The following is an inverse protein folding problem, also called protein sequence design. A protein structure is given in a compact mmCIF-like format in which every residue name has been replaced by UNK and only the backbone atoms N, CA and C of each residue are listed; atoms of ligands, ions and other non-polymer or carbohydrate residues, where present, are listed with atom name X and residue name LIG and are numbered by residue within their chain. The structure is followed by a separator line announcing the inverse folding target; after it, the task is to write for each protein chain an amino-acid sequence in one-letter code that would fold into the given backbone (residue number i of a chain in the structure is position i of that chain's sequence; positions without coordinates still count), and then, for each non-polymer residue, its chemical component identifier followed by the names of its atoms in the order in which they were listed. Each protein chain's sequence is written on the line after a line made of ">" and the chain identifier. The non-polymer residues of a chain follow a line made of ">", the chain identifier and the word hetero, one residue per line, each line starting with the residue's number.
data_IF_027551003418
#
_entry.id   IF_027551003418
#
_cell.length_a   1.000
_cell.length_b   1.000
_cell.length_c   1.000
_cell.angle_alpha   90.00
_cell.angle_beta   90.00
_cell.angle_gamma   90.00
#
_symmetry.space_group_name_H-M   'P 1'
#
loop_
_entity.id
_entity.type
_entity.pdbx_description
1 polymer ?
#
# COMPACT_ATOMS: atom_id res chain seq x y z
N UNK A 1 -1.66 -17.38 11.72
CA UNK A 1 -0.54 -17.81 10.87
C UNK A 1 0.65 -18.49 11.76
N UNK A 2 0.70 -19.64 11.90
CA UNK A 2 1.25 -20.36 12.82
C UNK A 2 1.88 -22.33 12.56
N UNK A 3 0.79 -22.21 11.24
CA UNK A 3 1.89 -23.09 10.54
C UNK A 3 3.24 -22.80 9.61
N UNK A 4 3.82 -24.07 9.64
CA UNK A 4 5.26 -23.92 8.68
C UNK A 4 5.10 -23.12 7.46
N UNK A 5 4.05 -23.65 6.89
CA UNK A 5 4.28 -22.39 5.15
C UNK A 5 3.44 -21.07 5.78
N UNK A 6 2.77 -21.22 6.29
CA UNK A 6 2.21 -19.32 6.98
C UNK A 6 3.92 -18.63 7.45
N UNK A 7 4.30 -19.23 8.12
CA UNK A 7 5.94 -18.72 8.33
C UNK A 7 6.66 -18.33 7.52
N UNK A 8 6.88 -19.50 6.55
CA UNK A 8 8.01 -19.38 5.17
C UNK A 8 7.21 -18.07 4.28
N UNK A 9 5.74 -18.32 3.88
CA UNK A 9 5.23 -17.24 3.31
C UNK A 9 5.44 -15.81 3.98
N UNK A 10 5.02 -15.81 5.20
CA UNK A 10 5.27 -14.34 5.58
C UNK A 10 6.71 -14.20 5.52
N UNK A 11 7.56 -14.89 6.13
CA UNK A 11 8.82 -14.32 5.61
C UNK A 11 9.49 -14.07 4.33
N UNK A 12 9.40 -14.93 3.44
CA UNK A 12 9.10 -14.33 2.04
C UNK A 12 9.02 -13.21 1.74
N UNK A 13 7.17 -12.91 2.14
CA UNK A 13 7.26 -11.30 1.82
C UNK A 13 7.45 -10.63 2.58
N UNK A 14 8.07 -10.47 3.75
CA UNK A 14 8.77 -9.74 4.46
C UNK A 14 9.78 -9.30 3.93
N UNK A 15 10.54 -10.11 3.59
CA UNK A 15 11.85 -9.97 2.84
C UNK A 15 11.80 -9.39 1.31
N UNK A 16 10.29 -8.87 0.91
CA UNK A 16 10.40 -8.66 -0.55
C UNK A 16 10.60 -9.86 -1.58
N UNK A 17 10.99 -11.03 -1.05
CA UNK A 17 10.86 -12.05 -1.77
C UNK A 17 10.21 -12.77 -2.89
N UNK A 18 9.98 -12.41 -4.20
CA UNK A 18 9.00 -13.29 -4.93
C UNK A 18 9.02 -14.55 -5.18
N UNK A 19 8.19 -15.60 -4.74
CA UNK A 19 7.83 -17.11 -5.15
C UNK A 19 6.73 -17.46 -5.71
N UNK A 20 7.01 -18.60 -6.09
CA UNK A 20 5.99 -19.05 -6.70
C UNK A 20 5.53 -20.17 -5.50
N UNK A 21 3.96 -20.87 -5.80
CA UNK A 21 3.64 -21.85 -4.57
C UNK A 21 4.00 -23.40 -5.29
N UNK A 22 4.48 -24.39 -5.20
CA UNK A 22 3.79 -25.81 -5.91
C UNK A 22 3.10 -26.56 -5.39
N UNK A 23 1.87 -27.47 -5.71
CA UNK A 23 0.83 -28.42 -4.76
C UNK A 23 2.02 -29.55 -4.38
N UNK A 24 1.72 -29.78 -3.11
CA UNK A 24 2.52 -30.87 -2.70
C UNK A 24 1.21 -31.88 -1.85
N UNK A 25 1.69 -33.50 -1.89
CA UNK A 25 0.57 -33.97 -1.57
C UNK A 25 0.40 -33.86 0.09
N UNK A 26 -1.25 -34.02 0.72
CA UNK A 26 -1.12 -33.81 1.38
C UNK A 26 -0.47 -34.68 2.77
N UNK A 27 0.08 -34.08 4.12
CA UNK A 27 1.06 -34.63 4.82
C UNK A 27 2.23 -34.16 4.69
N UNK A 28 3.04 -33.81 3.40
CA UNK A 28 3.94 -33.54 3.37
C UNK A 28 4.44 -32.10 4.02
N UNK A 29 5.87 -32.51 4.96
CA UNK A 29 6.20 -30.98 5.36
C UNK A 29 5.97 -29.82 4.57
N UNK A 30 6.20 -28.38 5.24
CA UNK A 30 5.95 -27.77 4.20
C UNK A 30 7.47 -27.33 3.69
N UNK A 31 7.84 -27.07 2.52
CA UNK A 31 9.08 -26.75 1.55
C UNK A 31 9.46 -25.75 1.22
N UNK A 32 10.52 -25.23 1.28
CA UNK A 32 10.83 -24.04 0.57
C UNK A 32 12.47 -24.01 0.01
N UNK A 33 12.28 -24.06 -1.52
CA UNK A 33 13.60 -24.44 -2.21
C UNK A 33 14.26 -22.86 -2.70
N UNK A 34 15.05 -22.69 -2.69
CA UNK A 34 16.14 -21.62 -3.21
C UNK A 34 16.92 -22.28 -3.87
N UNK A 35 17.08 -21.95 -5.60
CA UNK A 35 18.40 -22.30 -6.09
C UNK A 35 18.75 -23.54 -5.66
N UNK A 36 17.97 -24.50 -5.77
CA UNK A 36 17.51 -25.94 -5.86
C UNK A 36 18.43 -26.38 -4.23
N UNK A 37 18.11 -25.87 -3.88
CA UNK A 37 18.54 -25.88 -2.77
C UNK A 37 17.05 -26.06 -1.26
N UNK A 38 17.18 -27.23 -0.50
CA UNK A 38 15.92 -27.23 0.47
C UNK A 38 16.29 -26.46 1.92
N UNK A 39 15.42 -25.52 2.16
CA UNK A 39 15.59 -24.88 3.35
C UNK A 39 14.47 -25.46 4.72
N UNK A 40 15.03 -25.43 5.88
CA UNK A 40 13.94 -25.93 6.86
C UNK A 40 13.42 -24.75 7.16
N UNK A 41 11.96 -25.04 8.23
CA UNK A 41 11.59 -23.88 8.15
C UNK A 41 11.41 -23.41 9.77
N UNK A 42 12.52 -23.60 10.29
CA UNK A 42 12.88 -23.39 11.53
C UNK A 42 13.36 -21.64 11.81
N UNK A 43 13.69 -21.42 13.19
CA UNK A 43 14.53 -20.06 13.95
C UNK A 43 15.49 -19.32 13.03
N UNK A 44 16.00 -20.16 12.32
CA UNK A 44 17.25 -20.10 11.26
C UNK A 44 16.95 -19.71 10.05
N UNK A 45 15.69 -19.62 9.47
CA UNK A 45 14.83 -19.72 8.21
C UNK A 45 15.27 -18.36 7.45
N UNK A 46 14.57 -17.57 8.42
CA UNK A 46 15.15 -16.08 8.13
C UNK A 46 16.25 -15.42 7.96
N UNK A 47 17.83 -15.75 8.11
CA UNK A 47 18.34 -15.10 7.75
C UNK A 47 19.02 -16.73 6.87
N UNK A 48 18.87 -17.69 6.97
CA UNK A 48 19.56 -18.85 5.61
C UNK A 48 18.86 -18.36 4.37
N UNK A 49 17.13 -17.69 4.54
CA UNK A 49 16.33 -17.12 3.38
C UNK A 49 17.37 -16.42 2.43
N UNK A 50 17.43 -15.47 3.14
CA UNK A 50 18.07 -14.19 2.88
C UNK A 50 19.62 -13.95 2.07
N UNK A 51 20.41 -15.29 2.78
CA UNK A 51 21.50 -15.64 2.44
C UNK A 51 21.81 -15.99 0.69
N UNK A 52 20.49 -17.26 1.03
CA UNK A 52 20.38 -18.26 -0.15
C UNK A 52 19.72 -17.30 -1.53
N UNK A 53 18.78 -16.08 -1.23
CA UNK A 53 18.30 -15.45 -1.64
C UNK A 53 19.21 -14.47 -2.59
N UNK A 54 20.19 -13.56 -1.89
CA UNK A 54 21.43 -13.07 -2.31
C UNK A 54 22.29 -13.94 -3.59
N UNK A 55 22.34 -15.28 -2.85
CA UNK A 55 23.27 -15.89 -3.81
C UNK A 55 22.43 -16.15 -5.22
N UNK A 56 20.93 -16.07 -5.49
CA UNK A 56 20.23 -16.15 -6.54
C UNK A 56 19.98 -15.10 -6.96
N UNK A 57 20.57 -14.01 -7.02
CA UNK A 57 20.96 -12.56 -7.22
C UNK A 57 19.71 -11.45 -6.89
N UNK A 58 18.64 -11.64 -5.40
CA UNK A 58 18.51 -10.37 -5.12
C UNK A 58 19.62 -9.64 -4.37
N UNK A 59 19.48 -8.27 -4.68
CA UNK A 59 20.42 -7.34 -3.76
C UNK A 59 20.25 -7.83 -2.42
N UNK A 60 22.06 -7.84 -1.66
CA UNK A 60 22.28 -7.98 -0.81
C UNK A 60 21.54 -7.22 0.46
N UNK A 61 21.45 -7.30 1.61
CA UNK A 61 21.70 -6.66 2.84
C UNK A 61 22.45 -5.17 3.05
N UNK A 62 22.60 -4.20 2.79
CA UNK A 62 23.37 -3.24 2.23
C UNK A 62 23.66 -2.65 0.88
N UNK A 63 23.51 -3.50 -0.06
CA UNK A 63 23.24 -3.06 -1.98
C UNK A 63 23.24 -1.80 -1.72
N UNK A 64 24.38 -0.88 -2.17
CA UNK A 64 24.08 0.77 -2.63
C UNK A 64 22.88 0.74 -3.17
N UNK A 65 22.36 -0.05 -4.19
CA UNK A 65 21.11 -0.11 -5.14
C UNK A 65 19.75 0.28 -3.65
N UNK A 66 19.80 -0.18 -2.53
CA UNK A 66 19.28 -0.46 -1.75
C UNK A 66 19.33 0.87 -0.68
N UNK A 67 17.52 1.48 -0.46
CA UNK A 67 18.46 3.06 0.27
C UNK A 67 17.89 3.07 1.57
N UNK A 68 19.59 2.90 2.09
CA UNK A 68 19.97 3.42 3.70
C UNK A 68 20.90 3.83 3.85
N UNK A 69 20.16 5.06 3.80
CA UNK A 69 21.00 6.52 3.48
C UNK A 69 20.24 7.08 5.29
N UNK A 70 21.52 7.81 5.60
CA UNK A 70 21.18 8.49 6.77
C UNK A 70 20.85 9.97 6.42
N UNK A 71 20.14 10.39 7.55
CA UNK A 71 19.53 12.30 6.90
C UNK A 71 20.18 12.98 6.27
N UNK A 72 21.60 13.00 6.28
CA UNK A 72 22.51 13.88 5.43
C UNK A 72 22.90 13.16 4.34
N UNK A 73 22.97 12.08 4.48
CA UNK A 73 23.42 11.33 2.82
C UNK A 73 22.29 11.26 1.52
N UNK A 74 21.02 11.02 2.70
CA UNK A 74 19.55 10.55 1.98
C UNK A 74 19.31 12.41 0.86
N UNK A 75 20.06 13.41 1.62
CA UNK A 75 19.93 14.55 0.98
C UNK A 75 20.62 14.90 -0.51
N UNK A 76 21.62 14.17 -0.55
CA UNK A 76 22.95 14.45 -1.26
C UNK A 76 23.30 13.13 -2.31
N UNK A 77 22.53 12.13 -1.74
CA UNK A 77 22.26 10.51 -2.57
C UNK A 77 21.96 10.54 -3.61
N UNK A 78 22.33 10.42 -5.44
CA UNK A 78 21.30 10.35 -6.37
C UNK A 78 20.30 9.01 -6.23
N UNK A 79 20.37 8.42 -5.88
CA UNK A 79 19.14 7.48 -5.70
C UNK A 79 18.11 7.77 -5.19
N UNK A 80 18.44 8.51 -4.10
CA UNK A 80 17.53 9.17 -2.67
C UNK A 80 16.69 10.74 -3.07
N UNK A 81 17.43 11.31 -4.04
CA UNK A 81 16.79 12.53 -4.72
C UNK A 81 16.11 11.55 -6.00
N UNK A 82 16.38 10.52 -6.78
CA UNK A 82 15.41 10.03 -7.55
C UNK A 82 14.13 9.46 -6.57
N UNK A 83 13.89 9.19 -5.22
CA UNK A 83 12.95 8.66 -4.61
C UNK A 83 12.34 10.04 -4.27
N UNK A 84 12.63 10.85 -3.63
CA UNK A 84 12.48 12.33 -3.17
C UNK A 84 11.43 12.84 -4.30
N UNK A 85 12.20 12.95 -5.81
CA UNK A 85 11.36 13.40 -6.87
C UNK A 85 10.10 12.73 -7.38
N UNK A 86 10.08 11.60 -7.63
CA UNK A 86 8.88 10.49 -7.27
C UNK A 86 8.13 11.06 -6.64
N UNK A 87 8.96 10.80 -5.01
CA UNK A 87 7.35 11.27 -3.93
C UNK A 87 6.62 13.02 -3.68
N UNK A 88 8.13 13.70 -4.87
CA UNK A 88 7.27 15.42 -5.17
C UNK A 88 6.61 15.66 -5.94
N UNK A 89 6.57 14.48 -6.83
CA UNK A 89 5.21 14.44 -7.90
C UNK A 89 4.40 13.40 -7.60
N UNK A 90 4.28 12.63 -6.89
CA UNK A 90 3.04 11.78 -5.64
C UNK A 90 2.41 13.01 -4.68
N UNK A 91 3.39 14.22 -4.23
CA UNK A 91 2.63 15.36 -3.19
C UNK A 91 1.79 16.29 -4.12
N UNK A 92 2.21 16.29 -5.47
CA UNK A 92 1.91 17.23 -6.36
C UNK A 92 0.17 16.76 -7.09
N UNK A 93 0.08 15.56 -7.21
CA UNK A 93 -0.53 15.16 -7.34
C UNK A 93 -1.95 14.85 -6.33
N UNK A 94 -1.60 14.48 -5.12
CA UNK A 94 -2.14 14.33 -4.41
C UNK A 94 -2.86 16.53 -4.01
N UNK A 95 -2.05 17.24 -4.02
CA UNK A 95 -1.82 18.63 -3.52
C UNK A 95 -3.57 19.05 -4.89
N UNK A 96 -3.06 18.84 -6.30
CA UNK A 96 -4.00 18.82 -7.25
C UNK A 96 -5.57 18.38 -6.98
N UNK A 97 -5.60 17.63 -6.20
CA UNK A 97 -6.91 17.03 -5.93
C UNK A 97 -7.45 17.60 -4.61
N UNK A 98 -6.77 17.94 -3.48
CA UNK A 98 -6.80 18.72 -2.03
C UNK A 98 -7.18 20.03 -2.32
N UNK A 99 -6.88 20.88 -3.48
CA UNK A 99 -7.59 22.02 -3.70
C UNK A 99 -9.06 22.05 -3.98
N UNK A 100 -9.45 21.37 -5.21
CA UNK A 100 -11.18 21.36 -5.23
C UNK A 100 -11.82 21.15 -4.59
N UNK A 101 -11.31 19.70 -3.71
CA UNK A 101 -12.04 18.90 -2.89
C UNK A 101 -12.57 19.79 -1.75
N UNK A 102 -11.60 21.11 -1.37
CA UNK A 102 -11.86 21.76 -0.11
C UNK A 102 -12.93 22.60 -0.49
N UNK A 103 -12.71 23.36 -2.05
CA UNK A 103 -14.01 24.43 -2.58
C UNK A 103 -15.79 23.29 -2.69
N UNK A 104 -15.28 22.45 -3.09
CA UNK A 104 -16.57 21.56 -3.25
C UNK A 104 -17.20 21.02 -2.17
N UNK A 105 -16.72 20.57 -1.02
CA UNK A 105 -17.10 20.59 0.41
C UNK A 105 -17.72 21.36 1.17
N UNK A 106 -17.45 22.72 1.03
CA UNK A 106 -17.79 23.95 1.30
C UNK A 106 -19.28 24.41 0.59
N UNK A 107 -19.82 24.04 -0.44
CA UNK A 107 -20.71 23.96 -1.61
C UNK A 107 -21.73 23.07 -1.27
N UNK A 108 -21.37 21.86 -0.97
CA UNK A 108 -22.16 20.82 -0.59
C UNK A 108 -22.89 20.74 0.56
N UNK A 109 -22.26 21.30 1.60
CA UNK A 109 -23.11 20.97 2.91
C UNK A 109 -23.43 22.34 3.62
N UNK A 110 -24.70 22.51 4.26
CA UNK A 110 -24.54 23.98 4.65
C UNK A 110 -24.03 24.04 5.97
N UNK A 111 -23.90 25.58 6.49
CA UNK A 111 -22.70 25.81 7.89
C UNK A 111 -22.93 25.35 8.65
N UNK A 112 -24.32 24.69 9.06
CA UNK A 112 -25.10 24.89 10.35
C UNK A 112 -24.20 22.97 10.78
N UNK A 113 -24.38 22.31 9.63
CA UNK A 113 -23.41 20.52 9.53
C UNK A 113 -22.16 20.54 9.42
N UNK A 114 -21.71 21.42 8.10
CA UNK A 114 -20.39 21.50 7.64
C UNK A 114 -19.47 20.42 7.93
N UNK A 115 -19.23 20.66 9.55
CA UNK A 115 -17.99 20.20 10.54
C UNK A 115 -18.49 18.65 10.64
N UNK A 116 -19.57 18.14 10.80
CA UNK A 116 -20.26 16.92 11.30
C UNK A 116 -19.74 16.20 9.64
N UNK A 117 -20.65 16.71 8.77
CA UNK A 117 -20.66 16.39 7.61
C UNK A 117 -19.36 16.21 6.89
N UNK A 118 -18.17 16.95 7.07
CA UNK A 118 -16.97 16.29 6.40
C UNK A 118 -15.78 16.14 7.51
N UNK A 119 -16.31 15.48 9.06
CA UNK A 119 -15.59 14.75 9.43
C UNK A 119 -15.81 12.98 9.11
N UNK A 120 -16.99 12.68 8.85
CA UNK A 120 -17.45 11.49 8.35
C UNK A 120 -16.94 11.27 7.30
N UNK A 121 -16.57 11.48 6.34
CA UNK A 121 -16.42 10.61 5.20
C UNK A 121 -14.53 10.85 5.48
N UNK A 122 -13.85 11.90 6.56
CA UNK A 122 -12.09 11.72 6.39
C UNK A 122 -11.71 10.77 7.22
N UNK A 123 -13.35 10.20 8.15
CA UNK A 123 -12.89 9.20 9.27
C UNK A 123 -13.05 7.78 8.78
N UNK A 124 -14.31 7.74 7.92
CA UNK A 124 -14.72 6.40 7.40
C UNK A 124 -13.53 6.32 6.07
N UNK A 125 -12.93 7.20 5.39
CA UNK A 125 -11.71 7.31 4.07
C UNK A 125 -10.72 6.70 5.02
N UNK A 126 -10.25 7.39 5.70
CA UNK A 126 -8.59 7.02 6.82
C UNK A 126 -8.73 6.17 7.45
N UNK A 127 -10.17 5.71 8.03
CA UNK A 127 -9.96 4.79 9.42
C UNK A 127 -10.15 3.60 8.66
N UNK A 128 -11.09 3.44 7.88
CA UNK A 128 -11.44 2.22 7.40
C UNK A 128 -10.62 1.51 6.00
N UNK A 129 -10.46 2.47 5.26
CA UNK A 129 -9.77 2.20 3.78
C UNK A 129 -8.45 2.43 3.73
N UNK A 130 -7.58 3.47 4.30
CA UNK A 130 -6.66 3.76 4.92
C UNK A 130 -5.92 2.89 5.46
N UNK A 131 -6.34 2.80 7.31
CA UNK A 131 -6.04 2.48 8.37
C UNK A 131 -6.03 0.63 8.04
N UNK A 132 -6.88 -0.45 7.19
CA UNK A 132 -6.69 -1.57 6.51
C UNK A 132 -5.66 -1.72 5.52
N UNK A 133 -5.19 -0.72 4.18
CA UNK A 133 -4.23 -0.61 3.15
C UNK A 133 -3.09 -1.57 3.90
N UNK A 134 -2.29 -1.24 4.81
CA UNK A 134 -1.08 -1.63 5.19
C UNK A 134 -1.36 -3.75 5.42
N UNK A 135 -2.38 -3.45 6.27
CA UNK A 135 -2.29 -5.44 6.72
C UNK A 135 -3.19 -6.02 5.54
N UNK A 136 -3.92 -5.17 4.60
CA UNK A 136 -4.79 -6.20 3.56
C UNK A 136 -3.62 -6.07 2.49
N UNK A 137 -2.95 -5.15 2.19
CA UNK A 137 -1.55 -5.53 0.94
C UNK A 137 -0.81 -6.18 1.11
N UNK A 138 -0.23 -6.81 2.65
CA UNK A 138 0.93 -7.08 3.32
C UNK A 138 -0.20 -9.08 2.84
N UNK A 139 -1.28 -9.03 3.42
CA UNK A 139 -2.55 -10.45 3.10
C UNK A 139 -2.41 -10.40 1.42
N UNK A 140 -2.45 -9.37 0.70
CA UNK A 140 -2.56 -9.80 -0.76
C UNK A 140 -1.19 -10.80 -1.31
N UNK A 141 -0.17 -9.70 -0.82
CA UNK A 141 0.99 -10.20 -1.33
C UNK A 141 1.87 -11.70 -1.02
N UNK A 142 1.36 -11.83 0.26
CA UNK A 142 1.31 -12.78 1.20
C UNK A 142 1.12 -13.91 0.40
N UNK A 143 -0.05 -13.37 0.05
CA UNK A 143 -1.12 -15.16 -0.44
C UNK A 143 -0.98 -15.21 -1.83
N UNK A 144 -0.03 -14.02 -2.66
CA UNK A 144 -0.38 -14.45 -4.20
C UNK A 144 1.36 -14.27 -4.54
N UNK A 145 2.33 -14.20 -3.78
CA UNK A 145 3.64 -14.25 -4.01
C UNK A 145 4.33 -12.91 -4.68
N UNK A 146 3.24 -12.43 -4.74
CA UNK A 146 3.72 -11.21 -5.84
C UNK A 146 3.64 -9.63 -5.19
N UNK A 147 4.73 -8.79 -5.15
CA UNK A 147 4.87 -7.98 -3.82
C UNK A 147 4.44 -6.48 -4.35
N UNK A 148 3.93 -6.46 -6.51
CA UNK A 148 3.21 -5.74 -6.85
C UNK A 148 1.86 -5.78 -6.50
N UNK A 149 1.48 -6.74 -6.19
CA UNK A 149 0.03 -7.64 -5.80
C UNK A 149 -0.74 -6.87 -4.87
N UNK A 150 0.28 -6.26 -4.21
CA UNK A 150 -0.56 -5.28 -2.82
C UNK A 150 -0.88 -3.72 -3.33
N UNK A 151 -0.82 -3.79 -4.82
CA UNK A 151 -1.48 -2.42 -5.77
C UNK A 151 -2.36 -2.09 -5.70
N UNK A 152 -3.00 -3.82 -5.67
CA UNK A 152 -4.81 -3.43 -6.45
C UNK A 152 -5.71 -3.21 -5.48
N UNK A 153 -5.08 -3.19 -4.05
CA UNK A 153 -6.17 -2.58 -3.25
C UNK A 153 -6.00 -0.96 -3.33
N UNK A 154 -5.73 -0.55 -3.59
CA UNK A 154 -5.88 0.92 -3.32
C UNK A 154 -5.87 1.30 -4.96
N UNK A 155 -5.65 0.87 -5.84
CA UNK A 155 -6.53 0.94 -7.17
C UNK A 155 -7.74 0.64 -7.47
N UNK A 156 -8.33 -0.29 -6.86
CA UNK A 156 -9.90 -0.79 -6.86
C UNK A 156 -10.68 0.37 -5.90
N UNK A 157 -9.69 0.40 -4.95
CA UNK A 157 -10.73 1.44 -4.01
C UNK A 157 -10.82 2.87 -4.37
N UNK A 158 -9.58 3.57 -5.63
CA UNK A 158 -10.31 4.48 -6.19
C UNK A 158 -11.02 4.73 -6.90
N UNK A 159 -11.01 3.20 -8.01
CA UNK A 159 -11.98 3.01 -8.97
C UNK A 159 -13.05 3.11 -9.00
N UNK A 160 -13.69 2.32 -7.98
CA UNK A 160 -14.72 2.60 -6.82
C UNK A 160 -15.34 4.16 -6.54
N UNK A 161 -14.42 4.27 -6.32
CA UNK A 161 -14.11 6.21 -5.36
C UNK A 161 -14.68 6.85 -6.75
N UNK A 162 -13.96 6.28 -8.16
CA UNK A 162 -14.19 7.54 -9.44
C UNK A 162 -15.67 7.20 -9.70
N UNK A 163 -16.17 5.61 -9.61
CA UNK A 163 -17.43 5.43 -10.15
C UNK A 163 -18.33 6.05 -9.89
N UNK A 164 -18.42 5.93 -8.00
CA UNK A 164 -19.72 6.18 -7.07
C UNK A 164 -19.68 7.77 -6.96
N UNK A 165 -18.36 8.47 -7.29
CA UNK A 165 -18.26 10.12 -7.13
C UNK A 165 -19.16 10.51 -8.62
N UNK A 166 -18.76 9.63 -9.88
CA UNK A 166 -19.46 10.20 -11.26
C UNK A 166 -20.78 10.19 -11.47
N UNK A 167 -21.17 9.06 -10.45
CA UNK A 167 -22.82 8.68 -10.75
C UNK A 167 -23.53 9.53 -9.22
N UNK A 168 -22.93 9.44 -8.46
CA UNK A 168 -23.60 9.86 -7.14
C UNK A 168 -23.46 11.76 -6.41
N UNK A 169 -22.39 12.08 -6.94
CA UNK A 169 -21.92 13.48 -6.87
C UNK A 169 -22.89 14.40 -7.50
N UNK A 170 -23.66 15.34 -7.20
CA UNK A 170 -24.43 16.31 -7.62
C UNK A 170 -23.75 17.32 -8.31
N UNK A 171 -23.79 18.06 -9.62
CA UNK A 171 -23.45 18.89 -10.11
C UNK A 171 -23.52 20.16 -9.01
N UNK A 172 -22.65 20.57 -8.71
CA UNK A 172 -22.77 21.83 -7.62
C UNK A 172 -23.05 23.47 -8.66
N UNK A 173 -22.19 23.63 -10.01
CA UNK A 173 -22.23 24.72 -10.72
C UNK A 173 -23.59 25.74 -10.44
N UNK A 174 -24.76 25.58 -10.46
CA UNK A 174 -25.59 26.24 -10.47
C UNK A 174 -26.50 26.16 -8.95
N UNK A 175 -26.00 25.64 -7.73
CA UNK A 175 -26.29 25.90 -6.54
C UNK A 175 -26.20 27.62 -5.92
N UNK A 176 -27.10 28.28 -6.06
CA UNK A 176 -27.23 29.92 -5.51
C UNK A 176 -26.71 29.17 -3.48
N UNK A 177 -25.34 30.06 -3.55
CA UNK A 177 -25.22 29.81 -1.66
C UNK A 177 -25.55 31.04 -0.92
N UNK A 178 -26.51 31.44 -1.69
CA UNK A 178 -27.00 33.01 -0.52
C UNK A 178 -28.61 32.57 -0.21
N UNK A 179 -29.13 31.87 -1.34
CA UNK A 179 -30.22 31.48 -1.29
C UNK A 179 -30.72 30.41 -0.31
N UNK A 180 -29.98 30.30 0.77
CA UNK A 180 -30.25 29.26 2.02
C UNK A 180 -31.82 30.34 2.49
N UNK A 181 -33.35 30.39 2.30
CA UNK A 181 -33.85 31.11 2.61
C UNK A 181 -34.67 29.44 3.35
N UNK A 182 -35.51 29.43 4.49
CA UNK A 182 -35.65 28.43 5.48
C UNK A 182 -37.35 27.42 4.70
N UNK A 183 -37.15 26.40 4.71
CA UNK A 183 -37.79 25.50 4.94
C UNK A 183 -37.85 24.59 6.24
#
# INVERSE_FOLDING_TARGET
>A
FTQPCDVARRTLATQAIVYTQAPAPAGTPAKVTVNGKDLAIDASFAANLAKEAVAAGYPAAGDARIVKSGFMSALFGAQSLTVIAILTVLVIYVTMVYGPIAAALVELFPTRIRYTGMSLPYHIGNGWFGGLLPATSFAMVAGTGDIYYGLWYPIVIAMMTFVIGMLFVPETKDRDILTHDGG
#
